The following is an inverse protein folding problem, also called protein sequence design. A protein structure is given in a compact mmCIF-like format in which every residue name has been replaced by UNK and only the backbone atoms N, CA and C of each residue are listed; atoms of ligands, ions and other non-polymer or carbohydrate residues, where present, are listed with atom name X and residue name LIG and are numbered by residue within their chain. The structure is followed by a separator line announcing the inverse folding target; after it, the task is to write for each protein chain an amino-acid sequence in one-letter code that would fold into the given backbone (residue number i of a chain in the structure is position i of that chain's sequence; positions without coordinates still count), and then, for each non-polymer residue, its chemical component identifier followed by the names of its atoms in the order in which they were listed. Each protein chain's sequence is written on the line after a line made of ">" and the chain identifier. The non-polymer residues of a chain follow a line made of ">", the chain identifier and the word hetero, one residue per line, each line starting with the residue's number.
data_IF_232704981040
#
_entry.id   IF_232704981040
#
_cell.length_a   1.000
_cell.length_b   1.000
_cell.length_c   1.000
_cell.angle_alpha   90.00
_cell.angle_beta   90.00
_cell.angle_gamma   90.00
#
_symmetry.space_group_name_H-M   'P 1'
#
loop_
_entity.id
_entity.type
_entity.pdbx_description
1 polymer ?
#
# COMPACT_ATOMS: atom_id res chain seq x y z
N UNK A 1 -12.62 15.88 5.91
CA UNK A 1 -13.56 14.09 6.65
C UNK A 1 -13.87 12.97 5.81
N UNK A 2 -13.69 11.80 5.87
CA UNK A 2 -13.92 10.60 4.88
C UNK A 2 -15.29 10.33 4.84
N UNK A 3 -16.01 10.19 3.95
CA UNK A 3 -17.58 8.84 4.50
C UNK A 3 -17.28 8.02 5.10
N UNK A 4 -18.57 7.85 5.97
CA UNK A 4 -18.51 6.77 6.89
C UNK A 4 -18.36 5.47 5.80
N UNK A 5 -17.82 4.22 6.33
CA UNK A 5 -17.58 2.99 5.65
C UNK A 5 -16.91 3.35 4.25
N UNK A 6 -15.95 4.04 4.18
CA UNK A 6 -15.11 4.03 2.49
C UNK A 6 -14.73 3.11 2.72
N UNK A 7 -14.75 2.23 1.56
CA UNK A 7 -14.50 1.02 1.31
C UNK A 7 -12.84 0.98 0.18
N UNK A 8 -11.90 0.24 0.32
CA UNK A 8 -11.08 -0.02 -0.99
C UNK A 8 -10.65 2.14 -1.42
N UNK A 9 -10.51 2.20 0.10
CA UNK A 9 -9.66 3.50 0.02
C UNK A 9 -7.81 3.37 -0.69
N UNK A 10 -7.69 4.58 -1.65
CA UNK A 10 -6.06 4.29 -2.00
C UNK A 10 -5.39 5.85 -1.90
N UNK A 11 -4.55 5.83 -0.61
CA UNK A 11 -3.74 7.83 -0.59
C UNK A 11 -2.15 6.99 -1.00
N UNK A 12 -2.39 7.89 -2.03
CA UNK A 12 -0.72 8.01 -2.34
C UNK A 12 -0.17 9.79 -2.23
N UNK A 13 1.09 9.69 -2.41
CA UNK A 13 1.87 11.04 -2.86
C UNK A 13 2.39 11.19 -4.22
N UNK A 14 2.13 12.51 -4.87
CA UNK A 14 2.66 12.39 -6.37
C UNK A 14 4.16 12.97 -5.99
N UNK A 15 5.23 12.82 -6.63
CA UNK A 15 6.27 13.84 -6.68
C UNK A 15 6.74 14.56 -8.15
N UNK A 16 6.94 15.57 -8.11
CA UNK A 16 7.80 16.49 -9.32
C UNK A 16 6.80 17.15 -9.83
N UNK A 17 5.70 17.15 -9.51
CA UNK A 17 4.44 18.12 -10.80
C UNK A 17 4.61 19.04 -11.12
N UNK A 18 4.14 19.69 -12.05
CA UNK A 18 3.79 21.02 -12.52
C UNK A 18 3.08 22.07 -11.23
N UNK A 19 3.44 23.62 -11.49
CA UNK A 19 2.73 24.48 -10.79
C UNK A 19 1.11 24.12 -10.57
N UNK A 20 0.39 23.59 -11.62
CA UNK A 20 -0.92 23.28 -11.71
C UNK A 20 -1.37 21.69 -10.86
N UNK A 21 -0.33 20.89 -9.95
CA UNK A 21 -0.82 19.70 -9.05
C UNK A 21 -0.68 18.72 -10.69
N UNK A 22 0.04 19.13 -11.97
CA UNK A 22 -0.55 18.04 -13.11
C UNK A 22 1.11 17.39 -13.43
N UNK A 23 1.23 16.54 -14.39
CA UNK A 23 2.03 15.97 -14.92
C UNK A 23 3.31 15.89 -14.19
N UNK A 24 3.54 15.08 -12.90
CA UNK A 24 4.28 14.83 -12.20
C UNK A 24 4.83 13.33 -12.59
N UNK A 25 6.06 13.15 -12.16
CA UNK A 25 6.94 12.22 -12.47
C UNK A 25 6.49 10.73 -11.93
N UNK A 26 5.74 10.84 -10.80
CA UNK A 26 5.60 9.72 -10.29
C UNK A 26 3.90 9.89 -9.43
N UNK A 27 3.06 8.97 -9.73
CA UNK A 27 1.60 8.82 -9.37
C UNK A 27 0.78 9.70 -10.00
N UNK A 28 1.10 10.54 -10.99
CA UNK A 28 0.24 11.48 -11.67
C UNK A 28 -1.15 10.83 -11.89
N UNK A 29 -2.12 11.80 -11.80
CA UNK A 29 -3.56 11.37 -12.21
C UNK A 29 -4.33 12.17 -12.90
N UNK A 30 -3.54 12.98 -13.72
CA UNK A 30 -4.02 14.03 -14.67
C UNK A 30 -4.65 14.95 -14.54
N UNK A 31 -4.51 15.27 -13.00
CA UNK A 31 -5.21 16.50 -12.29
C UNK A 31 -5.08 16.72 -10.83
N UNK A 32 -4.74 18.09 -10.49
CA UNK A 32 -4.87 18.27 -9.20
C UNK A 32 -5.82 17.33 -8.37
N UNK A 33 -7.27 17.37 -8.74
CA UNK A 33 -7.96 16.56 -7.92
C UNK A 33 -8.35 15.27 -8.71
N UNK A 34 -7.76 14.10 -8.07
CA UNK A 34 -7.38 12.95 -9.08
C UNK A 34 -9.21 12.74 -8.85
N UNK A 35 -9.64 11.74 -9.89
CA UNK A 35 -11.15 11.21 -10.05
C UNK A 35 -10.91 9.64 -10.03
N UNK A 36 -9.96 9.44 -9.66
CA UNK A 36 -9.88 7.50 -9.70
C UNK A 36 -8.13 7.17 -9.64
N UNK A 37 -8.08 6.29 -9.69
CA UNK A 37 -6.67 6.14 -9.66
C UNK A 37 -5.52 6.49 -10.35
N UNK A 38 -4.03 6.91 -9.64
CA UNK A 38 -2.84 7.89 -10.65
C UNK A 38 -2.58 6.53 -11.42
N UNK A 39 -1.34 6.80 -12.15
CA UNK A 39 0.00 5.94 -12.80
C UNK A 39 -0.04 4.79 -11.49
N UNK A 40 0.31 4.04 -11.50
CA UNK A 40 1.62 3.32 -10.62
C UNK A 40 2.72 3.34 -10.80
N UNK A 41 3.96 2.68 -9.80
CA UNK A 41 4.82 3.17 -9.19
C UNK A 41 5.02 4.18 -7.76
N UNK A 42 3.77 3.89 -7.16
CA UNK A 42 3.90 4.41 -6.24
C UNK A 42 3.55 3.44 -5.02
N UNK A 43 4.01 4.06 -3.82
CA UNK A 43 3.74 3.70 -2.32
C UNK A 43 2.21 3.83 -1.84
N UNK A 44 1.86 3.11 -1.89
CA UNK A 44 0.16 3.12 -1.34
C UNK A 44 -0.22 2.94 -0.16
N UNK A 45 -1.54 3.83 0.15
CA UNK A 45 -1.97 3.23 1.71
C UNK A 45 -3.22 3.28 1.23
N UNK A 46 -3.97 2.15 1.76
CA UNK A 46 -5.02 0.96 1.34
C UNK A 46 -5.98 1.30 2.61
N UNK A 47 -7.40 1.53 2.84
CA UNK A 47 -8.10 1.75 3.84
C UNK A 47 -9.27 1.15 3.44
N UNK A 48 -9.62 0.28 4.46
CA UNK A 48 -11.61 -0.28 4.25
C UNK A 48 -11.78 -0.16 5.57
N UNK A 49 -12.32 1.13 5.82
CA UNK A 49 -13.31 1.49 7.08
C UNK A 49 -14.75 0.96 7.15
N UNK A 50 -14.92 0.17 7.63
CA UNK A 50 -16.35 -0.17 8.31
C UNK A 50 -17.36 0.56 9.26
N UNK A 51 -17.09 1.39 9.95
CA UNK A 51 -17.57 2.09 10.50
C UNK A 51 -18.97 1.71 11.36
N UNK A 52 -19.37 0.78 11.92
CA UNK A 52 -20.05 0.75 13.32
C UNK A 52 -20.91 0.29 13.20
N UNK A 53 -21.30 -0.51 12.13
CA UNK A 53 -23.13 -0.86 11.61
C UNK A 53 -23.89 -2.09 11.91
N UNK A 54 -24.39 -2.50 12.91
CA UNK A 54 -25.32 -3.61 13.65
C UNK A 54 -25.50 -5.08 12.98
N UNK A 55 -24.24 -5.42 12.27
CA UNK A 55 -23.96 -7.03 12.14
C UNK A 55 -22.38 -7.05 12.89
N UNK A 56 -22.35 -8.22 13.26
CA UNK A 56 -21.44 -9.25 14.44
C UNK A 56 -20.00 -9.05 14.46
N UNK A 57 -19.10 -8.27 12.92
CA UNK A 57 -17.91 -8.18 12.56
C UNK A 57 -17.80 -6.56 12.07
N UNK A 58 -16.71 -5.74 12.70
CA UNK A 58 -16.87 -4.45 12.04
C UNK A 58 -15.12 -4.15 12.56
N UNK A 59 -14.49 -4.19 11.50
CA UNK A 59 -13.01 -3.66 11.34
C UNK A 59 -12.69 -3.18 10.34
N UNK A 60 -11.75 -2.31 10.53
CA UNK A 60 -11.56 -1.18 9.33
C UNK A 60 -10.32 -1.83 9.22
N UNK A 61 -9.65 -1.84 8.22
CA UNK A 61 -8.58 -2.74 7.62
C UNK A 61 -7.57 -1.55 6.89
N UNK A 62 -6.81 -1.92 7.10
CA UNK A 62 -5.70 -0.89 6.65
C UNK A 62 -3.87 -1.79 6.26
N UNK A 63 -3.40 -0.95 4.85
CA UNK A 63 -2.33 -1.79 4.66
C UNK A 63 -1.30 -0.79 4.24
N UNK A 64 -0.29 -0.78 3.95
CA UNK A 64 0.77 -0.12 3.30
C UNK A 64 1.24 -1.28 2.13
N UNK A 65 1.27 -0.28 0.89
CA UNK A 65 1.22 -1.80 -0.42
C UNK A 65 2.69 -0.94 -1.63
N UNK A 66 3.46 -1.81 -1.71
CA UNK A 66 4.17 -1.87 -2.98
C UNK A 66 3.81 -2.67 -4.14
N UNK A 67 2.37 -3.01 -4.18
CA UNK A 67 2.11 -3.62 -5.30
C UNK A 67 2.12 -3.31 -6.73
N UNK A 68 1.85 -1.69 -6.90
CA UNK A 68 1.80 -0.74 -7.58
C UNK A 68 3.56 0.07 -7.82
N UNK A 69 4.33 -0.27 -6.83
CA UNK A 69 5.69 -0.17 -6.87
C UNK A 69 5.66 0.80 -5.74
N UNK A 70 6.40 1.92 -5.88
CA UNK A 70 7.19 2.28 -4.54
C UNK A 70 7.73 3.90 -5.47
N UNK A 71 7.26 5.31 -4.55
CA UNK A 71 8.17 6.06 -4.87
C UNK A 71 8.39 6.95 -3.39
N UNK A 72 7.67 7.03 -2.51
CA UNK A 72 8.56 7.34 -1.25
C UNK A 72 8.41 6.18 0.28
N UNK A 73 8.94 6.57 0.93
CA UNK A 73 8.59 5.79 2.55
C UNK A 73 7.24 6.72 2.91
N UNK A 74 6.55 5.28 3.70
CA UNK A 74 5.24 5.65 3.95
C UNK A 74 4.64 4.82 4.97
N UNK A 75 3.89 5.56 6.24
CA UNK A 75 3.03 4.65 7.10
C UNK A 75 1.72 5.23 7.57
N UNK A 76 0.84 4.26 8.49
CA UNK A 76 -0.24 4.58 8.70
C UNK A 76 -0.47 3.94 10.06
N UNK A 77 -0.69 5.36 10.63
CA UNK A 77 -0.64 5.04 12.61
C UNK A 77 -2.22 5.84 13.02
N UNK A 78 -2.78 4.54 13.27
CA UNK A 78 -4.17 4.69 13.66
C UNK A 78 -4.04 5.59 15.34
N UNK A 79 -4.56 6.16 15.52
CA UNK A 79 -5.11 7.33 16.36
C UNK A 79 -6.37 7.41 17.20
N UNK A 80 -6.22 6.89 18.54
CA UNK A 80 -7.31 6.54 18.99
C UNK A 80 -8.31 5.87 18.33
N UNK A 81 -7.64 4.58 18.03
CA UNK A 81 -8.17 3.02 17.42
C UNK A 81 -8.22 2.06 18.64
N UNK A 82 -8.82 1.08 19.05
CA UNK A 82 -9.45 0.13 19.59
C UNK A 82 -8.79 -1.03 19.17
N UNK A 83 -7.69 -1.68 19.74
CA UNK A 83 -7.24 -3.13 19.85
C UNK A 83 -8.52 -3.91 19.57
N UNK A 84 -8.78 -5.10 18.92
CA UNK A 84 -9.77 -6.39 18.83
C UNK A 84 -9.68 -7.19 20.02
N UNK A 85 -8.31 -7.30 19.99
CA UNK A 85 -7.59 -8.46 20.74
C UNK A 85 -7.34 -9.39 20.16
N UNK A 86 -6.96 -11.01 21.39
CA UNK A 86 -7.23 -12.15 20.52
C UNK A 86 -8.41 -12.62 19.98
N UNK A 87 -9.65 -11.69 20.14
CA UNK A 87 -10.55 -11.86 19.45
C UNK A 87 -10.49 -12.45 18.41
N UNK A 88 -11.30 -13.80 17.44
CA UNK A 88 -10.67 -14.17 15.89
C UNK A 88 -9.50 -14.30 15.72
N UNK A 89 -8.26 -14.62 16.43
CA UNK A 89 -7.37 -15.09 16.38
C UNK A 89 -5.44 -14.00 15.70
N UNK A 90 -6.28 -13.10 15.17
CA UNK A 90 -5.49 -11.88 15.08
C UNK A 90 -4.16 -11.44 15.73
N UNK A 91 -3.37 -11.64 15.04
CA UNK A 91 -1.54 -11.55 16.12
C UNK A 91 -2.04 -10.17 16.57
N UNK A 92 -1.71 -10.15 17.91
CA UNK A 92 -0.97 -8.25 18.15
C UNK A 92 0.06 -7.58 17.48
N UNK A 93 0.60 -8.33 16.31
CA UNK A 93 1.44 -7.55 15.95
C UNK A 93 0.84 -6.83 14.52
N UNK A 94 -0.79 -7.14 14.12
CA UNK A 94 -1.61 -6.36 13.24
C UNK A 94 -2.86 -5.90 13.44
N UNK A 95 -2.75 -6.21 14.93
CA UNK A 95 -3.67 -5.60 15.43
C UNK A 95 -3.64 -3.96 16.33
N UNK A 96 -4.31 -3.55 15.59
CA UNK A 96 -4.70 -1.57 15.58
C UNK A 96 -3.27 -0.57 16.12
N UNK A 97 -2.29 -1.26 15.19
CA UNK A 97 -1.09 -0.57 15.46
C UNK A 97 -0.60 0.27 14.51
N UNK A 98 0.35 0.86 14.29
CA UNK A 98 1.09 1.76 12.95
C UNK A 98 1.98 0.27 12.27
N UNK A 99 1.93 0.31 10.86
CA UNK A 99 2.28 -0.13 10.06
C UNK A 99 3.09 1.10 9.12
N UNK A 100 4.80 0.62 8.80
CA UNK A 100 5.38 1.26 8.25
C UNK A 100 6.78 0.69 7.36
N UNK A 101 6.91 1.34 6.23
CA UNK A 101 8.11 1.12 5.33
C UNK A 101 9.03 2.31 5.24
N UNK A 102 9.97 2.43 5.79
CA UNK A 102 11.00 3.54 6.11
C UNK A 102 12.18 3.62 5.18
N UNK A 103 12.54 2.28 4.66
CA UNK A 103 13.48 1.88 3.33
C UNK A 103 13.10 2.89 2.29
N UNK A 104 13.66 3.99 1.85
CA UNK A 104 13.73 4.51 0.24
C UNK A 104 14.17 3.75 -0.48
N UNK A 105 13.54 2.62 -1.45
CA UNK A 105 13.54 2.01 -2.34
C UNK A 105 14.50 2.47 -3.71
N UNK A 106 13.97 4.15 -3.73
CA UNK A 106 14.89 4.47 -4.93
C UNK A 106 16.21 4.84 -4.81
N UNK A 107 17.22 4.66 -3.46
CA UNK A 107 18.51 4.82 -3.40
C UNK A 107 19.30 3.58 -3.84
N UNK A 108 18.45 2.49 -3.82
CA UNK A 108 19.32 0.81 -3.69
C UNK A 108 17.91 0.10 -4.61
N UNK A 109 17.10 0.55 -5.49
CA UNK A 109 16.47 -0.06 -6.27
C UNK A 109 17.32 -1.56 -7.32
N UNK A 110 16.53 -2.52 -7.38
CA UNK A 110 17.40 -3.60 -8.30
C UNK A 110 16.98 -3.03 -9.70
N UNK A 111 18.15 -3.07 -10.84
CA UNK A 111 18.41 -2.72 -11.92
C UNK A 111 17.33 -2.72 -13.25
N UNK A 112 16.46 -3.61 -12.62
CA UNK A 112 15.44 -4.25 -13.48
C UNK A 112 14.33 -3.26 -13.42
N UNK A 113 13.76 -2.63 -12.18
CA UNK A 113 12.86 -2.44 -11.17
C UNK A 113 12.58 -0.45 -11.18
N UNK A 114 14.46 -0.34 -11.63
CA UNK A 114 14.54 1.38 -11.32
C UNK A 114 13.27 2.10 -12.75
N UNK A 115 12.65 2.94 -12.28
CA UNK A 115 12.33 4.16 -13.39
C UNK A 115 13.26 5.41 -13.08
N UNK A 116 13.93 5.47 -14.07
CA UNK A 116 14.79 6.82 -14.32
C UNK A 116 14.09 7.89 -14.88
N UNK A 117 14.40 9.03 -14.27
CA UNK A 117 13.94 10.82 -14.74
C UNK A 117 14.66 11.27 -14.52
N UNK A 118 15.50 12.02 -15.69
CA UNK A 118 16.49 13.32 -15.10
C UNK A 118 17.24 12.98 -14.81
N UNK A 119 18.09 11.61 -14.96
CA UNK A 119 18.99 11.26 -14.21
C UNK A 119 18.99 10.46 -12.88
N UNK A 120 17.94 10.48 -12.32
CA UNK A 120 17.85 10.03 -11.02
C UNK A 120 16.90 8.51 -10.88
N UNK A 121 16.73 8.02 -9.82
CA UNK A 121 15.64 6.79 -9.79
C UNK A 121 14.44 7.50 -8.74
N UNK A 122 13.56 7.70 -9.78
CA UNK A 122 11.99 8.40 -9.46
C UNK A 122 11.28 7.54 -9.00
N UNK A 123 11.33 6.21 -8.61
CA UNK A 123 10.90 5.42 -8.02
C UNK A 123 11.08 3.93 -8.71
N UNK A 124 10.80 3.32 -7.83
CA UNK A 124 11.05 1.59 -7.93
C UNK A 124 9.78 1.00 -7.97
N UNK A 125 9.84 0.48 -9.43
CA UNK A 125 8.90 -0.58 -10.16
C UNK A 125 8.16 -1.74 -9.31
N UNK A 126 7.30 -2.18 -9.15
CA UNK A 126 7.04 -3.60 -8.96
C UNK A 126 7.46 -4.47 -9.79
N UNK A 127 7.18 -5.82 -10.01
CA UNK A 127 7.16 -6.93 -10.58
C UNK A 127 6.30 -6.62 -11.59
N UNK A 128 5.07 -6.81 -11.11
CA UNK A 128 3.66 -6.66 -11.91
C UNK A 128 3.94 -4.92 -13.30
N UNK A 129 4.51 -4.07 -12.36
CA UNK A 129 4.15 -2.73 -12.81
C UNK A 129 5.25 -2.71 -13.78
N UNK A 130 6.43 -3.16 -13.82
CA UNK A 130 7.25 -3.79 -14.66
C UNK A 130 7.13 -4.62 -15.93
N UNK A 131 6.50 -5.92 -15.89
CA UNK A 131 6.64 -7.03 -16.50
C UNK A 131 4.66 -6.96 -16.56
N UNK A 132 4.11 -6.45 -16.73
CA UNK A 132 2.29 -6.43 -16.76
C UNK A 132 1.86 -7.74 -17.10
N UNK A 133 2.78 -8.68 -16.58
CA UNK A 133 2.24 -10.20 -17.20
C UNK A 133 1.07 -11.08 -16.03
N UNK A 134 0.46 -12.09 -16.55
CA UNK A 134 -0.33 -12.41 -15.33
C UNK A 134 0.08 -13.28 -14.13
N UNK A 135 1.43 -13.74 -14.11
CA UNK A 135 1.73 -14.03 -13.36
C UNK A 135 2.84 -13.36 -11.95
N UNK A 136 3.36 -12.02 -12.53
CA UNK A 136 3.53 -11.34 -11.26
C UNK A 136 2.22 -9.90 -11.15
N UNK A 137 1.04 -10.38 -12.00
CA UNK A 137 0.24 -9.48 -11.06
C UNK A 137 -1.20 -10.12 -10.59
N UNK A 138 -0.53 -11.41 -10.92
CA UNK A 138 -1.64 -12.29 -10.06
C UNK A 138 -2.74 -12.56 -10.83
N UNK A 139 -3.14 -12.74 -12.16
CA UNK A 139 -3.81 -12.59 -12.89
C UNK A 139 -4.53 -13.90 -14.07
N UNK A 140 -5.62 -14.31 -14.48
CA UNK A 140 -6.28 -15.12 -14.73
C UNK A 140 -6.05 -16.15 -14.10
N UNK A 141 -5.07 -16.99 -14.46
CA UNK A 141 -4.90 -18.48 -13.93
C UNK A 141 -4.38 -18.49 -12.56
N UNK A 142 -3.76 -17.31 -12.22
CA UNK A 142 -2.60 -16.77 -10.98
C UNK A 142 -4.01 -16.18 -10.14
N UNK A 143 -4.79 -15.81 -10.39
CA UNK A 143 -5.55 -15.16 -9.14
C UNK A 143 -6.06 -15.54 -7.86
N UNK A 144 -4.97 -16.38 -7.44
CA UNK A 144 -5.92 -16.81 -6.42
C UNK A 144 -3.96 -17.04 -5.30
N UNK A 145 -4.26 -17.16 -3.90
CA UNK A 145 -3.02 -17.27 -3.37
C UNK A 145 -2.45 -18.73 -3.60
N UNK A 146 -3.63 -19.95 -3.89
CA UNK A 146 -2.11 -20.76 -4.20
C UNK A 146 -1.80 -21.01 -5.46
N UNK A 147 -2.57 -20.09 -6.59
CA UNK A 147 -2.08 -20.45 -7.98
C UNK A 147 -0.67 -19.00 -8.12
N UNK A 148 -0.95 -18.08 -7.39
CA UNK A 148 0.03 -17.04 -7.91
C UNK A 148 1.10 -17.50 -7.30
N UNK A 149 2.63 -17.70 -8.59
CA UNK A 149 3.71 -18.06 -8.15
C UNK A 149 4.50 -17.41 -7.78
N UNK A 150 4.27 -16.19 -6.95
CA UNK A 150 5.07 -14.86 -7.25
C UNK A 150 6.27 -14.70 -5.44
N UNK A 151 5.40 -15.37 -4.72
CA UNK A 151 5.78 -15.44 -2.77
C UNK A 151 7.27 -15.51 -2.79
N UNK A 152 7.76 -16.29 -3.91
CA UNK A 152 9.15 -16.72 -3.78
C UNK A 152 10.07 -15.94 -4.60
N UNK A 153 9.67 -15.19 -5.40
CA UNK A 153 10.77 -14.72 -6.75
C UNK A 153 11.37 -13.85 -6.01
N UNK A 154 12.54 -13.27 -6.50
CA UNK A 154 13.60 -12.41 -6.45
C UNK A 154 12.94 -11.07 -6.32
N UNK A 155 12.33 -10.54 -7.41
CA UNK A 155 11.64 -8.85 -7.48
C UNK A 155 10.74 -9.02 -6.20
N UNK A 156 9.71 -9.50 -6.30
CA UNK A 156 8.77 -9.78 -5.20
C UNK A 156 9.39 -9.77 -3.44
N UNK A 157 10.74 -11.00 -3.04
CA UNK A 157 11.10 -10.42 -2.12
C UNK A 157 11.77 -9.59 -1.75
N UNK A 158 12.15 -8.60 -2.61
CA UNK A 158 13.12 -7.47 -2.81
C UNK A 158 12.73 -6.77 -1.92
N UNK A 159 11.54 -6.38 -1.91
CA UNK A 159 10.02 -5.52 -1.05
C UNK A 159 10.13 -5.85 -0.04
N UNK A 160 9.74 -7.09 0.38
CA UNK A 160 9.57 -8.07 1.59
C UNK A 160 10.39 -7.95 2.82
N UNK A 161 11.42 -8.55 2.07
CA UNK A 161 12.49 -8.54 2.69
C UNK A 161 12.98 -6.96 3.32
N UNK A 162 12.76 -6.02 2.77
CA UNK A 162 13.26 -4.70 3.67
C UNK A 162 11.69 -4.14 3.85
N UNK A 163 10.57 -3.77 4.18
CA UNK A 163 9.50 -3.71 4.45
C UNK A 163 8.64 -4.82 4.75
N UNK A 164 8.96 -5.33 5.39
CA UNK A 164 8.09 -6.85 5.81
C UNK A 164 6.76 -6.64 6.24
N UNK A 165 6.09 -5.69 6.40
CA UNK A 165 4.72 -5.04 7.13
C UNK A 165 3.86 -4.83 5.34
N UNK A 166 4.35 -4.38 4.67
CA UNK A 166 4.35 -3.75 3.23
C UNK A 166 3.82 -4.92 2.43
N UNK A 167 2.71 -4.75 1.40
CA UNK A 167 1.99 -5.76 0.50
C UNK A 167 3.19 -5.65 -0.37
N UNK A 168 4.16 -6.90 -0.73
CA UNK A 168 5.01 -6.88 -2.06
C UNK A 168 4.43 -7.25 -3.22
N UNK A 169 3.11 -8.02 -3.22
CA UNK A 169 2.60 -8.60 -3.86
C UNK A 169 0.95 -8.69 -3.51
N UNK A 170 -0.16 -8.75 -4.58
CA UNK A 170 -1.41 -9.27 -4.41
C UNK A 170 -2.25 -9.85 -2.99
N UNK A 171 -1.72 -11.32 -2.72
CA UNK A 171 -1.55 -11.86 -2.21
C UNK A 171 -0.76 -11.84 -0.83
N UNK A 172 -0.21 -11.05 -0.11
CA UNK A 172 0.73 -10.71 0.70
C UNK A 172 -0.53 -10.62 2.21
N UNK A 173 -1.27 -10.85 2.30
CA UNK A 173 -2.11 -10.64 3.37
C UNK A 173 -1.77 -11.06 4.91
N UNK A 174 -1.01 -12.31 4.83
CA UNK A 174 -0.82 -12.94 6.24
C UNK A 174 0.05 -11.77 7.23
N UNK A 175 0.86 -11.27 6.12
CA UNK A 175 2.27 -10.22 6.66
C UNK A 175 2.17 -9.32 6.49
N UNK A 176 1.02 -8.49 6.22
CA UNK A 176 0.83 -7.35 5.35
C UNK A 176 -0.53 -6.48 6.43
N UNK A 177 -1.75 -6.99 6.11
CA UNK A 177 -3.06 -6.75 6.55
C UNK A 177 -2.86 -6.39 8.10
N UNK A 178 -3.38 -5.03 8.51
CA UNK A 178 -3.65 -4.88 9.72
C UNK A 178 -4.85 -4.41 9.96
N UNK A 179 -5.86 -4.71 10.98
CA UNK A 179 -7.03 -4.78 11.73
C UNK A 179 -7.37 -3.46 13.15
N UNK A 180 -8.37 -2.51 13.15
CA UNK A 180 -8.62 -1.55 14.01
C UNK A 180 -9.84 -1.58 14.60
N UNK A 181 -10.52 -2.18 15.67
CA UNK A 181 -11.85 -1.92 16.07
C UNK A 181 -12.57 -0.96 15.15
N UNK A 182 -13.46 -1.17 14.57
CA UNK A 182 -14.70 -0.06 13.49
C UNK A 182 -15.22 0.91 14.27
N UNK A 183 -14.67 1.72 15.17
CA UNK A 183 -14.85 2.75 16.18
C UNK A 183 -14.92 4.33 15.44
N UNK A 184 -16.23 5.08 15.26
CA UNK A 184 -16.65 6.02 15.16
C UNK A 184 -15.36 7.55 15.35
N UNK A 185 -14.73 6.87 16.32
CA UNK A 185 -13.57 7.83 17.12
C UNK A 185 -11.89 7.29 16.23
N UNK A 186 -12.20 6.24 15.93
CA UNK A 186 -10.55 5.95 14.86
C UNK A 186 -10.60 6.83 13.92
N UNK A 187 -8.87 7.65 14.37
CA UNK A 187 -8.72 8.18 13.00
C UNK A 187 -7.05 7.75 12.38
N UNK A 188 -6.87 7.89 11.66
CA UNK A 188 -5.79 7.58 10.25
C UNK A 188 -5.18 8.85 9.67
N UNK A 189 -3.59 8.50 10.34
CA UNK A 189 -2.46 9.43 10.16
C UNK A 189 -1.56 8.80 9.09
N UNK A 190 -1.84 8.73 7.87
CA UNK A 190 -0.69 8.40 6.66
C UNK A 190 0.29 9.84 6.47
N UNK A 191 1.49 9.43 6.87
CA UNK A 191 2.84 9.96 6.96
C UNK A 191 3.59 9.56 5.70
N UNK A 192 4.21 10.33 4.86
CA UNK A 192 5.06 10.53 3.52
C UNK A 192 6.35 10.61 4.20
N UNK A 193 7.58 9.57 4.14
CA UNK A 193 8.98 10.07 4.97
C UNK A 193 8.39 9.97 5.83
N UNK A 194 8.22 8.95 6.45
CA UNK A 194 8.24 9.10 8.24
C UNK A 194 9.60 8.71 8.77
N UNK A 195 9.63 9.27 10.25
CA UNK A 195 11.14 10.17 11.07
C UNK A 195 11.26 8.76 11.51
#
# INVERSE_FOLDING_TARGET
>A
RVPCRWKSARIWARTDCDGSGRNCETGDCGALKCQGAGQADVSLAELTLDGGGNNNFKNDVYDISAVDGFNLPISITPINGVKIGQQFGFSAKYDCVKTECKFDFRNNCLNELKKWVRGRVASCLSACTKFNNDQFCCRGAFNNPQTCPVKRDRLVRYFKDRCPDMYSYAYDDEASTFHCQGEKGTKYRVSFCPP
#
